data_IF_011403706195
#
_entry.id   IF_011403706195
#
_cell.length_a   1.000
_cell.length_b   1.000
_cell.length_c   1.000
_cell.angle_alpha   90.00
_cell.angle_beta   90.00
_cell.angle_gamma   90.00
#
_symmetry.space_group_name_H-M   'P 1'
#
loop_
_entity.id
_entity.type
_entity.pdbx_description
1 polymer ?
#
# COMPACT_ATOMS: atom_id res chain seq x y z
N UNK A 1 2.71 12.20 -24.28
CA UNK A 1 2.93 11.82 -23.10
C UNK A 1 4.39 11.85 -22.41
N UNK A 2 4.24 12.51 -21.25
CA UNK A 2 5.96 13.20 -20.93
C UNK A 2 6.59 11.92 -20.63
N UNK A 3 7.90 11.66 -21.61
CA UNK A 3 8.98 10.75 -21.42
C UNK A 3 9.44 10.65 -20.06
N UNK A 4 8.97 9.17 -19.36
CA UNK A 4 8.99 8.69 -18.23
C UNK A 4 10.94 8.47 -18.02
N UNK A 5 11.58 9.00 -16.93
CA UNK A 5 12.99 8.89 -16.92
C UNK A 5 12.28 7.64 -15.92
N UNK A 6 12.75 6.36 -17.00
CA UNK A 6 11.64 5.09 -16.52
C UNK A 6 12.63 4.32 -15.05
N UNK A 7 12.96 4.61 -13.91
CA UNK A 7 12.88 3.84 -12.46
C UNK A 7 11.41 2.97 -12.67
N UNK A 8 12.08 1.45 -12.53
CA UNK A 8 10.95 0.77 -12.55
C UNK A 8 11.65 -0.40 -11.82
N UNK A 9 10.15 -1.39 -10.95
CA UNK A 9 11.03 -2.32 -9.72
C UNK A 9 10.46 -3.64 -10.99
N UNK A 10 11.36 -4.37 -10.94
CA UNK A 10 11.06 -5.69 -11.86
C UNK A 10 10.37 -6.80 -10.84
N UNK A 11 9.80 -7.48 -11.36
CA UNK A 11 9.32 -8.46 -10.48
C UNK A 11 8.90 -9.52 -10.72
N UNK A 12 9.96 -10.23 -10.54
CA UNK A 12 10.24 -11.78 -11.35
C UNK A 12 9.24 -12.69 -11.18
N UNK A 13 9.25 -13.42 -11.80
CA UNK A 13 8.72 -15.02 -11.70
C UNK A 13 8.50 -15.94 -10.02
N UNK A 14 9.64 -15.64 -9.69
CA UNK A 14 9.87 -16.44 -8.11
C UNK A 14 9.45 -16.22 -7.02
N UNK A 15 8.82 -16.78 -6.66
CA UNK A 15 7.84 -16.56 -5.44
C UNK A 15 8.40 -15.30 -4.24
N UNK A 16 9.08 -14.69 -4.70
CA UNK A 16 9.59 -13.60 -3.98
C UNK A 16 8.41 -12.49 -3.90
N UNK A 17 8.15 -11.50 -2.60
CA UNK A 17 7.18 -10.83 -2.68
C UNK A 17 7.75 -9.50 -2.91
N UNK A 18 7.82 -8.86 -3.58
CA UNK A 18 8.58 -7.35 -3.96
C UNK A 18 7.78 -6.27 -3.42
N UNK A 19 8.75 -5.69 -2.22
CA UNK A 19 8.18 -4.49 -1.21
C UNK A 19 8.64 -3.43 -2.17
N UNK A 20 8.17 -2.22 -2.00
CA UNK A 20 8.01 -0.70 -2.14
C UNK A 20 7.36 0.05 -1.20
N UNK A 21 7.70 1.18 -1.01
CA UNK A 21 6.61 1.94 -0.37
C UNK A 21 6.22 3.42 -1.17
N UNK A 22 5.06 3.80 -0.41
CA UNK A 22 4.81 5.17 -1.34
C UNK A 22 5.16 6.20 -1.07
N UNK A 23 4.96 6.83 -2.44
CA UNK A 23 5.70 8.72 -2.10
C UNK A 23 5.05 9.71 -1.04
N UNK A 24 3.78 9.19 -1.17
CA UNK A 24 2.58 9.64 -0.30
C UNK A 24 2.73 9.36 1.36
N UNK A 25 2.60 10.48 2.20
CA UNK A 25 3.12 10.26 3.32
C UNK A 25 1.53 10.28 4.15
N UNK A 26 0.63 9.19 4.53
CA UNK A 26 -0.72 9.33 4.91
C UNK A 26 -1.21 9.45 6.44
N UNK A 27 -2.06 9.93 6.71
CA UNK A 27 -2.48 10.65 8.33
C UNK A 27 -4.01 9.91 7.61
N UNK A 28 -4.32 8.86 8.34
CA UNK A 28 -5.76 8.52 8.44
C UNK A 28 -6.45 9.06 9.81
N UNK A 29 -7.56 9.68 9.46
CA UNK A 29 -8.40 10.31 10.42
C UNK A 29 -9.05 9.15 11.23
N UNK A 30 -9.29 9.53 12.57
CA UNK A 30 -9.73 8.77 13.56
C UNK A 30 -11.09 8.30 13.29
N UNK A 31 -12.36 8.79 12.47
CA UNK A 31 -13.53 8.15 11.75
C UNK A 31 -12.88 7.55 10.53
N UNK A 32 -11.68 7.19 10.42
CA UNK A 32 -11.53 6.83 8.88
C UNK A 32 -10.78 5.18 8.79
N UNK A 33 -11.29 4.17 7.59
CA UNK A 33 -10.81 2.87 7.75
C UNK A 33 -10.80 3.13 6.30
N UNK A 34 -9.43 2.90 5.75
CA UNK A 34 -8.65 2.60 4.38
C UNK A 34 -8.47 1.27 3.94
N UNK A 35 -8.88 0.90 2.52
CA UNK A 35 -8.30 -0.33 1.62
C UNK A 35 -7.75 -0.38 0.67
N UNK A 36 -6.45 -0.47 0.36
CA UNK A 36 -5.64 -0.48 -0.71
C UNK A 36 -5.85 -1.58 -1.27
N UNK A 37 -6.48 -1.60 -2.64
CA UNK A 37 -6.68 -2.60 -3.82
C UNK A 37 -5.76 -2.22 -5.14
N UNK A 38 -5.28 -3.30 -5.50
CA UNK A 38 -4.77 -3.27 -6.98
C UNK A 38 -5.23 -2.12 -8.10
N UNK A 39 -4.42 -1.97 -9.19
CA UNK A 39 -4.86 -1.18 -10.65
C UNK A 39 -5.18 -1.69 -11.93
N UNK A 40 -6.04 -1.84 -11.85
CA UNK A 40 -6.31 -2.54 -13.36
C UNK A 40 -5.79 -3.12 -14.15
N UNK A 41 -4.85 -2.22 -14.81
CA UNK A 41 -3.51 -2.33 -15.51
C UNK A 41 -2.55 -3.33 -15.42
N UNK A 42 -2.43 -3.52 -13.90
CA UNK A 42 -1.21 -4.54 -13.42
C UNK A 42 -2.10 -5.85 -12.55
N UNK A 43 -3.44 -5.86 -12.63
CA UNK A 43 -4.10 -6.69 -12.10
C UNK A 43 -4.19 -7.33 -13.46
N UNK A 44 -4.28 -7.10 -14.38
CA UNK A 44 -4.23 -8.09 -16.03
C UNK A 44 -2.97 -8.03 -16.30
N UNK A 45 -2.09 -7.86 -15.50
CA UNK A 45 -0.59 -8.57 -16.01
C UNK A 45 -0.56 -9.31 -14.77
N UNK A 46 -1.09 -10.18 -14.09
CA UNK A 46 -1.37 -11.09 -13.05
C UNK A 46 -0.61 -10.78 -11.52
N UNK A 47 -0.23 -9.04 -11.24
CA UNK A 47 0.27 -8.61 -10.46
C UNK A 47 -0.82 -7.93 -9.50
N UNK A 48 -1.00 -8.91 -8.05
CA UNK A 48 -1.38 -8.59 -7.02
C UNK A 48 -0.55 -7.85 -6.12
N UNK A 49 -1.43 -6.30 -5.68
CA UNK A 49 -0.87 -5.52 -4.51
C UNK A 49 -1.66 -5.98 -3.04
N UNK A 50 -0.78 -6.77 -2.32
CA UNK A 50 -0.94 -7.05 -0.76
C UNK A 50 -0.24 -5.81 -0.14
N UNK A 51 -1.78 -5.26 0.90
CA UNK A 51 -1.61 -4.49 2.05
C UNK A 51 -2.85 -4.28 2.95
N UNK A 52 -2.67 -4.46 3.84
CA UNK A 52 -3.43 -4.83 5.12
C UNK A 52 -4.47 -3.34 5.40
N UNK A 53 -5.71 -3.41 5.74
CA UNK A 53 -6.11 -2.28 6.04
C UNK A 53 -5.15 -0.90 6.26
N UNK A 54 -5.91 0.02 6.28
CA UNK A 54 -5.10 1.34 7.02
C UNK A 54 -6.04 1.73 7.89
N UNK A 55 -5.81 1.42 9.27
CA UNK A 55 -7.07 1.45 10.49
C UNK A 55 -6.77 2.95 10.71
N UNK A 56 -7.70 3.38 11.41
CA UNK A 56 -8.08 5.08 12.40
C UNK A 56 -6.76 5.14 13.04
N UNK A 57 -6.17 6.23 12.48
CA UNK A 57 -5.06 7.46 13.54
C UNK A 57 -3.74 5.94 13.06
N UNK A 58 -3.80 5.21 12.36
CA UNK A 58 -2.61 4.80 11.49
C UNK A 58 -1.91 6.40 10.79
N UNK A 59 -0.47 6.39 10.63
CA UNK A 59 0.57 7.36 9.68
C UNK A 59 1.67 6.56 9.25
N UNK A 60 2.10 7.20 8.09
CA UNK A 60 3.20 6.61 7.64
C UNK A 60 3.11 6.33 6.03
N UNK A 61 4.00 5.93 5.56
CA UNK A 61 4.39 5.46 4.27
C UNK A 61 3.98 3.97 3.98
N UNK A 62 3.00 4.06 2.90
CA UNK A 62 2.53 2.59 3.24
C UNK A 62 3.49 1.45 2.32
N UNK A 63 3.70 0.66 2.97
CA UNK A 63 4.48 -0.76 1.97
C UNK A 63 3.41 -1.58 1.50
N UNK A 64 3.79 -1.55 0.06
CA UNK A 64 3.11 -2.07 -0.58
C UNK A 64 3.85 -3.22 -1.14
N UNK A 65 3.06 -4.65 -0.95
CA UNK A 65 3.67 -5.92 -1.77
C UNK A 65 3.49 -6.33 -2.58
N UNK A 66 4.17 -6.54 -3.30
CA UNK A 66 3.92 -7.02 -5.01
C UNK A 66 4.23 -8.60 -5.11
N UNK A 67 3.08 -9.36 -5.38
CA UNK A 67 3.51 -10.84 -5.89
C UNK A 67 3.06 -10.54 -7.44
N UNK A 68 3.73 -11.63 -8.71
CA UNK A 68 3.81 -11.95 -9.80
C UNK A 68 3.63 -13.39 -9.77
N UNK A 69 1.97 -13.40 -9.93
CA UNK A 69 1.72 -14.53 -10.42
C UNK A 69 1.41 -15.57 -12.07
N UNK A 70 2.62 -15.11 -13.01
CA UNK A 70 2.65 -15.42 -14.04
C UNK A 70 3.97 -15.70 -14.04
N UNK A 71 4.35 -16.95 -15.08
CA UNK A 71 5.43 -16.93 -15.67
C UNK A 71 6.69 -16.12 -16.31
N UNK A 72 5.95 -14.49 -16.37
CA UNK A 72 6.19 -13.75 -17.18
C UNK A 72 7.10 -12.66 -16.08
N UNK A 73 7.90 -11.93 -16.18
CA UNK A 73 8.56 -10.93 -15.52
C UNK A 73 7.72 -9.42 -15.84
N UNK A 74 7.71 -8.95 -14.72
CA UNK A 74 6.88 -7.45 -15.01
C UNK A 74 7.47 -6.42 -14.17
N UNK A 75 7.02 -5.28 -14.83
CA UNK A 75 7.49 -4.06 -14.88
C UNK A 75 6.60 -2.66 -13.95
N UNK A 76 7.21 -2.45 -12.88
CA UNK A 76 6.42 -1.65 -11.91
C UNK A 76 6.71 -0.53 -12.03
N UNK A 77 6.38 0.95 -12.70
CA UNK A 77 6.82 1.73 -12.83
C UNK A 77 6.57 2.85 -11.63
N UNK A 78 8.25 3.78 -11.17
CA UNK A 78 8.36 4.49 -10.38
C UNK A 78 7.45 5.89 -9.99
N UNK A 79 7.00 6.46 -9.61
CA UNK A 79 6.29 7.92 -9.54
C UNK A 79 4.79 7.25 -10.28
N UNK A 80 4.45 6.20 -10.24
CA UNK A 80 3.02 6.09 -11.49
C UNK A 80 1.74 5.47 -10.47
N UNK A 81 0.53 6.05 -10.64
CA UNK A 81 -0.21 4.85 -9.81
C UNK A 81 -0.34 3.93 -9.82
N UNK A 82 0.51 2.99 -8.68
CA UNK A 82 0.13 1.52 -9.06
C UNK A 82 -0.75 0.82 -8.53
N UNK A 83 -2.06 1.62 -7.27
CA UNK A 83 -2.55 0.86 -6.60
C UNK A 83 -3.71 1.92 -6.39
N UNK A 84 -5.25 1.65 -5.18
CA UNK A 84 -6.37 2.77 -5.14
C UNK A 84 -6.63 2.19 -4.12
N UNK A 85 -6.87 3.82 -3.08
CA UNK A 85 -6.90 3.29 -1.97
C UNK A 85 -9.06 3.90 -1.90
N UNK A 86 -9.65 3.18 -0.95
CA UNK A 86 -10.71 3.25 -1.03
C UNK A 86 -11.02 3.82 0.71
N UNK A 87 -11.79 4.85 1.03
CA UNK A 87 -11.76 5.32 2.22
C UNK A 87 -13.12 5.38 2.06
N UNK A 88 -13.72 4.78 3.48
CA UNK A 88 -14.37 4.15 4.64
C UNK A 88 -15.06 5.10 5.91
N UNK A 89 -15.81 6.39 5.60
CA UNK A 89 -15.99 7.46 6.40
C UNK A 89 -17.03 6.33 7.51
N UNK A 90 -16.68 6.74 9.08
CA UNK A 90 -17.68 6.35 9.99
C UNK A 90 -19.05 7.47 9.60
N UNK A 91 -20.49 7.20 10.65
CA UNK A 91 -20.82 8.20 11.21
C UNK A 91 -20.42 8.91 12.01
N UNK A 92 -20.52 10.07 12.65
CA UNK A 92 -20.11 11.31 13.88
C UNK A 92 -20.65 10.14 15.13
N UNK A 93 -20.97 9.48 14.99
CA UNK A 93 -21.65 8.84 16.41
C UNK A 93 -20.81 7.28 16.67
N UNK A 94 -20.07 6.92 15.21
CA UNK A 94 -18.98 5.67 15.12
C UNK A 94 -18.18 6.13 14.92
N UNK A 95 -17.52 6.65 16.33
CA UNK A 95 -15.75 6.85 16.12
C UNK A 95 -15.30 5.78 16.95
N UNK A 96 -13.82 5.39 15.89
CA UNK A 96 -13.20 4.21 16.57
C UNK A 96 -12.82 4.59 17.95
N UNK A 97 -13.02 3.80 19.32
CA UNK A 97 -12.80 3.82 20.76
C UNK A 97 -11.33 3.64 20.77
N UNK A 98 -10.90 3.01 20.23
CA UNK A 98 -9.01 2.71 20.53
C UNK A 98 -8.74 1.97 18.99
N UNK A 99 -8.15 3.30 18.79
CA UNK A 99 -7.12 3.80 16.85
C UNK A 99 -5.69 2.59 17.31
N UNK A 100 -5.36 2.89 15.88
CA UNK A 100 -4.38 2.02 15.79
C UNK A 100 -2.96 2.47 16.53
N UNK A 101 -3.35 4.23 16.76
CA UNK A 101 -2.44 4.90 17.50
C UNK A 101 -2.60 4.46 19.02
N UNK A 102 -3.47 4.69 19.76
CA UNK A 102 -3.88 4.31 20.88
C UNK A 102 -3.07 2.83 21.46
N UNK A 103 -3.43 1.90 20.61
CA UNK A 103 -2.99 0.80 20.80
C UNK A 103 -1.30 0.77 20.59
N UNK A 104 -0.49 1.68 19.72
CA UNK A 104 0.73 1.53 20.20
C UNK A 104 1.25 0.56 18.81
N UNK A 105 0.31 0.87 18.09
CA UNK A 105 0.77 -0.44 16.28
C UNK A 105 2.07 -0.34 16.17
N UNK A 106 2.43 -1.63 15.86
CA UNK A 106 4.20 -1.96 15.50
C UNK A 106 4.50 -1.19 13.83
N UNK A 107 3.48 -0.44 13.34
CA UNK A 107 4.23 -0.09 12.03
C UNK A 107 3.84 1.60 11.92
N UNK A 108 3.51 2.06 13.21
CA UNK A 108 2.97 3.65 13.16
C UNK A 108 4.24 4.28 12.79
N UNK A 109 3.96 5.75 12.12
CA UNK A 109 5.33 6.42 11.55
C UNK A 109 6.20 5.72 10.51
N UNK A 110 6.08 4.69 10.22
CA UNK A 110 6.85 4.11 9.12
C UNK A 110 7.05 5.03 8.04
N UNK A 111 8.63 5.14 7.65
CA UNK A 111 9.35 5.81 6.55
C UNK A 111 9.91 4.10 5.68
N UNK A 112 9.47 5.00 4.62
CA UNK A 112 9.90 3.48 3.49
C UNK A 112 9.83 2.25 3.70
N UNK A 113 10.17 1.23 2.73
CA UNK A 113 9.60 -0.29 3.17
C UNK A 113 10.11 -0.31 4.96
N UNK A 114 8.86 -1.11 5.33
CA UNK A 114 9.38 -1.62 6.43
C UNK A 114 8.85 -3.13 6.75
N UNK A 115 10.18 -3.73 6.93
CA UNK A 115 9.55 -5.20 6.95
C UNK A 115 8.94 -5.53 8.16
N UNK A 116 8.48 -6.89 8.19
CA UNK A 116 8.04 -7.50 9.26
C UNK A 116 8.55 -7.10 10.59
N UNK A 117 7.66 -6.85 11.28
CA UNK A 117 8.27 -6.82 12.94
C UNK A 117 7.75 -7.76 14.03
N UNK A 118 8.09 -8.68 14.60
CA UNK A 118 7.29 -9.77 15.53
C UNK A 118 7.39 -9.13 16.53
#
# INVERSE_FOLDING_TARGET
MPKMNGSYIHVPHERKVNQSCTVEYLRIPRDTLVVCLGKSTYARCGIIVNVTPLEPEWEGHVTLEFSNTTPLPARIYANEGVAQMLFFQADSDDICETSYKDRGGKYQGQTGVTLPRT
#
